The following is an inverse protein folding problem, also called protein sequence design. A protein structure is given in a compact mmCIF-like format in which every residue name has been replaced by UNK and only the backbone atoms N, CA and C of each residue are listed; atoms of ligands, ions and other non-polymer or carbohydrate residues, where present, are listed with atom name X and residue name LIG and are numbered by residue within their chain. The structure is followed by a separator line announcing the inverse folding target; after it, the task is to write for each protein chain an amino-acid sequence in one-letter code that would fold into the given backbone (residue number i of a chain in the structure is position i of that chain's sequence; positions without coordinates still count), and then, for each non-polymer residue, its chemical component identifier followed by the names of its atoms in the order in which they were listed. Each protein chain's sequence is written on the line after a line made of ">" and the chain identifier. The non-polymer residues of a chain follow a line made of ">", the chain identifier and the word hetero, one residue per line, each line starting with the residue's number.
data_IF_339260469515
#
_entry.id   IF_339260469515
#
_cell.length_a   1.000
_cell.length_b   1.000
_cell.length_c   1.000
_cell.angle_alpha   90.00
_cell.angle_beta   90.00
_cell.angle_gamma   90.00
#
_symmetry.space_group_name_H-M   'P 1'
#
loop_
_entity.id
_entity.type
_entity.pdbx_description
1 polymer ?
#
# COMPACT_ATOMS: atom_id res chain seq x y z
N UNK A 1 -30.38 36.03 -39.82
CA UNK A 1 -31.03 33.83 -39.66
C UNK A 1 -31.02 33.95 -38.43
N UNK A 2 -32.20 33.69 -37.48
CA UNK A 2 -32.23 33.21 -35.87
C UNK A 2 -33.08 34.18 -35.12
N UNK A 3 -33.98 34.51 -35.13
CA UNK A 3 -35.11 35.16 -34.38
C UNK A 3 -36.51 34.16 -34.07
N UNK A 4 -36.66 34.35 -32.50
CA UNK A 4 -37.99 33.28 -31.80
C UNK A 4 -37.65 32.72 -31.13
N UNK A 5 -37.45 32.89 -29.38
CA UNK A 5 -38.53 33.53 -28.51
C UNK A 5 -39.83 33.12 -28.24
N UNK A 6 -40.10 32.55 -27.08
CA UNK A 6 -41.27 32.66 -26.13
C UNK A 6 -41.33 30.95 -26.56
N UNK A 7 -42.06 30.17 -24.75
CA UNK A 7 -43.07 30.37 -23.65
C UNK A 7 -42.20 29.93 -22.53
N UNK A 8 -43.12 31.30 -21.20
CA UNK A 8 -43.32 30.73 -19.86
C UNK A 8 -44.20 29.83 -19.76
N UNK A 9 -44.48 29.11 -18.82
CA UNK A 9 -46.03 28.44 -18.35
C UNK A 9 -45.28 28.90 -16.90
N UNK A 10 -46.04 29.83 -15.99
CA UNK A 10 -46.27 29.97 -14.75
C UNK A 10 -47.45 29.23 -14.46
N UNK A 11 -47.55 28.38 -13.35
CA UNK A 11 -48.98 28.31 -12.88
C UNK A 11 -48.38 27.74 -10.66
N UNK A 12 -48.78 29.34 -10.50
CA UNK A 12 -49.03 29.49 -9.03
C UNK A 12 -50.59 29.10 -8.61
N UNK A 13 -50.80 28.93 -7.27
CA UNK A 13 -50.93 29.23 -6.59
C UNK A 13 -52.00 28.96 -4.92
N UNK A 14 -51.70 28.17 -3.99
CA UNK A 14 -51.71 28.70 -2.86
C UNK A 14 -53.12 28.32 -2.33
N UNK A 15 -52.77 27.66 -0.68
CA UNK A 15 -53.64 27.91 0.45
C UNK A 15 -53.11 27.12 1.31
N UNK A 16 -52.43 27.28 2.38
CA UNK A 16 -52.45 27.94 3.84
C UNK A 16 -53.27 27.07 4.67
N UNK A 17 -53.12 26.25 5.89
CA UNK A 17 -53.42 26.44 6.94
C UNK A 17 -53.94 25.21 7.80
N UNK A 18 -53.92 25.33 9.39
CA UNK A 18 -52.70 25.18 10.41
C UNK A 18 -53.59 24.64 10.90
N UNK A 19 -52.91 24.03 12.76
CA UNK A 19 -52.97 23.68 13.74
C UNK A 19 -53.23 21.59 13.70
N UNK A 20 -52.24 20.87 14.34
CA UNK A 20 -51.89 21.11 15.66
C UNK A 20 -51.94 19.88 16.62
N UNK A 21 -51.43 19.17 16.88
CA UNK A 21 -51.93 18.75 18.18
C UNK A 21 -50.15 17.90 18.39
N UNK A 22 -49.79 18.12 19.77
CA UNK A 22 -49.21 17.00 20.49
C UNK A 22 -47.73 15.98 19.82
N UNK A 23 -46.40 16.58 20.49
CA UNK A 23 -45.27 15.37 20.70
C UNK A 23 -45.49 14.21 21.99
N UNK A 24 -45.40 13.27 21.38
CA UNK A 24 -44.93 12.70 22.60
C UNK A 24 -43.74 11.69 22.11
N UNK A 25 -42.24 11.85 22.76
CA UNK A 25 -41.20 11.57 23.00
C UNK A 25 -41.24 10.21 23.81
N UNK A 26 -40.49 8.88 23.40
CA UNK A 26 -39.89 7.93 24.14
C UNK A 26 -38.36 8.40 25.07
N UNK A 27 -38.73 8.26 26.27
CA UNK A 27 -37.87 8.90 27.25
C UNK A 27 -35.79 8.17 27.16
N UNK A 28 -35.13 8.97 26.75
CA UNK A 28 -33.72 8.47 27.35
C UNK A 28 -33.84 7.97 28.85
N UNK A 29 -33.30 6.76 28.62
CA UNK A 29 -32.34 5.77 29.54
C UNK A 29 -31.10 6.97 29.88
N UNK A 30 -30.91 7.84 30.62
CA UNK A 30 -29.38 7.66 31.33
C UNK A 30 -28.79 6.96 31.75
N UNK A 31 -27.52 6.68 31.09
CA UNK A 31 -26.70 5.85 31.94
C UNK A 31 -25.02 6.63 31.65
N UNK A 32 -25.14 7.46 32.79
CA UNK A 32 -23.73 8.04 33.22
C UNK A 32 -22.94 7.32 33.20
N UNK A 33 -21.76 7.02 32.24
CA UNK A 33 -20.77 6.71 32.71
C UNK A 33 -19.45 7.50 32.18
N UNK A 34 -19.20 8.46 33.06
CA UNK A 34 -17.76 9.31 33.33
C UNK A 34 -16.83 8.27 33.10
N UNK A 35 -16.23 7.65 31.89
CA UNK A 35 -14.78 7.26 31.90
C UNK A 35 -13.54 8.46 31.40
N UNK A 36 -12.92 8.93 33.04
CA UNK A 36 -12.07 9.69 32.19
C UNK A 36 -10.73 9.45 31.80
N UNK A 37 -11.07 9.52 30.36
CA UNK A 37 -9.26 9.61 29.75
C UNK A 37 -9.40 8.88 28.42
N UNK A 38 -10.13 9.31 27.25
CA UNK A 38 -9.54 8.95 25.86
C UNK A 38 -10.37 10.64 25.23
N UNK A 39 -9.28 11.35 25.54
CA UNK A 39 -9.42 12.74 25.00
C UNK A 39 -8.90 12.35 23.81
N UNK A 40 -10.00 12.52 22.50
CA UNK A 40 -9.58 12.53 21.19
C UNK A 40 -8.59 13.85 21.16
N UNK A 41 -7.80 13.71 20.70
CA UNK A 41 -6.72 14.46 20.66
C UNK A 41 -7.25 15.19 19.35
N UNK A 42 -7.55 15.67 18.75
CA UNK A 42 -7.72 16.32 17.48
C UNK A 42 -6.04 16.56 16.79
N UNK A 43 -5.28 15.31 16.56
CA UNK A 43 -3.85 15.32 16.69
C UNK A 43 -3.48 15.59 15.00
N UNK A 44 -2.94 17.17 15.25
CA UNK A 44 -2.07 17.22 14.18
C UNK A 44 -1.21 16.42 13.63
N UNK A 45 -1.57 15.78 12.66
CA UNK A 45 -0.51 14.81 11.88
C UNK A 45 1.07 15.27 12.27
N UNK A 46 1.73 14.65 13.20
CA UNK A 46 3.12 15.20 13.61
C UNK A 46 3.60 14.53 12.77
N UNK A 47 4.88 15.37 12.26
CA UNK A 47 5.72 15.46 10.56
C UNK A 47 6.08 14.02 11.06
N UNK A 48 6.38 12.79 10.29
CA UNK A 48 6.86 11.38 10.30
C UNK A 48 8.47 11.80 10.67
N UNK A 49 8.95 13.02 10.29
CA UNK A 49 10.42 13.34 10.53
C UNK A 49 10.80 13.32 12.05
N UNK A 50 9.64 13.95 12.84
CA UNK A 50 9.51 13.91 14.18
C UNK A 50 9.48 12.67 15.26
N UNK A 51 9.16 11.65 14.55
CA UNK A 51 8.67 10.81 14.93
C UNK A 51 10.06 9.99 15.00
N UNK A 52 10.39 9.79 13.95
CA UNK A 52 11.92 8.90 13.70
C UNK A 52 13.38 9.26 13.84
N UNK A 53 13.35 10.47 14.95
CA UNK A 53 14.64 10.82 15.24
C UNK A 53 15.62 10.05 15.65
N UNK A 54 15.14 9.22 16.49
CA UNK A 54 15.87 7.88 16.77
C UNK A 54 16.12 6.82 15.76
N UNK A 55 15.79 6.71 14.52
CA UNK A 55 15.80 5.49 13.88
C UNK A 55 17.56 5.55 13.24
N UNK A 56 17.73 4.59 12.06
CA UNK A 56 19.47 4.37 11.49
C UNK A 56 19.33 5.31 10.31
N UNK A 57 20.22 5.28 9.66
CA UNK A 57 20.52 6.02 8.60
C UNK A 57 19.75 5.67 7.28
N UNK A 58 19.55 4.42 6.86
CA UNK A 58 19.16 3.71 6.21
C UNK A 58 17.58 4.06 6.08
N UNK A 59 16.62 4.10 7.28
CA UNK A 59 15.46 3.99 7.64
C UNK A 59 15.03 5.75 7.43
N UNK A 60 15.83 6.82 7.96
CA UNK A 60 15.92 8.15 7.68
C UNK A 60 16.00 8.62 6.42
N UNK A 61 16.74 7.74 5.02
CA UNK A 61 17.26 8.04 3.33
C UNK A 61 15.51 7.51 3.24
N UNK A 62 15.24 6.11 3.09
CA UNK A 62 14.17 5.62 3.01
C UNK A 62 12.65 7.03 3.24
N UNK A 63 12.28 6.89 4.83
CA UNK A 63 11.53 7.50 5.00
C UNK A 63 11.18 9.40 4.32
N UNK A 64 12.83 9.86 4.53
CA UNK A 64 12.56 11.43 2.74
C UNK A 64 11.95 11.41 1.60
N UNK A 65 12.72 10.03 1.52
CA UNK A 65 12.45 9.08 0.04
C UNK A 65 10.74 9.37 -0.19
N UNK A 66 10.23 8.47 0.82
CA UNK A 66 8.56 8.02 0.50
C UNK A 66 8.12 9.38 1.01
N UNK A 67 8.49 10.58 2.06
CA UNK A 67 7.52 11.49 2.20
C UNK A 67 8.12 12.55 0.63
N UNK A 68 9.08 12.92 0.14
CA UNK A 68 9.42 13.63 -0.96
C UNK A 68 8.25 13.16 -1.52
N UNK A 69 7.98 11.56 -2.25
CA UNK A 69 7.07 11.29 -3.28
C UNK A 69 5.47 10.76 -3.37
N UNK A 70 5.30 10.35 -1.44
CA UNK A 70 3.63 10.35 -1.32
C UNK A 70 3.36 11.27 -0.62
N UNK A 71 4.08 11.78 0.10
CA UNK A 71 3.66 13.04 1.72
C UNK A 71 3.76 12.14 2.58
N UNK A 72 2.64 12.99 3.74
CA UNK A 72 2.48 12.65 5.03
C UNK A 72 2.45 10.59 5.01
N UNK A 73 2.87 9.82 6.12
CA UNK A 73 2.49 8.56 6.21
C UNK A 73 0.64 8.50 6.90
N UNK A 74 -0.27 7.76 6.49
CA UNK A 74 -1.73 7.64 6.88
C UNK A 74 -1.10 7.37 8.15
N UNK A 75 -0.24 6.17 8.65
CA UNK A 75 0.13 5.45 9.78
C UNK A 75 1.35 5.91 10.40
N UNK A 76 1.67 6.47 11.47
CA UNK A 76 3.06 7.31 11.96
C UNK A 76 3.15 6.23 13.21
N UNK A 77 4.11 5.50 13.56
CA UNK A 77 4.18 5.23 14.55
C UNK A 77 5.98 5.20 15.21
N UNK A 78 6.55 4.68 16.59
CA UNK A 78 7.85 5.11 16.59
C UNK A 78 8.71 4.05 16.05
N UNK A 79 7.60 2.80 15.27
CA UNK A 79 8.44 1.25 15.08
C UNK A 79 8.23 1.36 13.23
N UNK A 80 7.27 1.91 12.98
CA UNK A 80 7.12 2.12 11.53
C UNK A 80 6.53 3.23 10.74
N UNK A 81 6.20 3.41 9.72
CA UNK A 81 5.89 4.69 8.97
C UNK A 81 4.79 3.75 7.61
N UNK A 82 3.80 3.83 7.10
CA UNK A 82 2.24 3.36 6.32
C UNK A 82 2.21 3.85 6.13
N UNK A 83 2.28 3.73 4.73
CA UNK A 83 1.47 4.38 3.46
C UNK A 83 0.87 3.33 2.59
N UNK A 84 -0.83 3.66 2.09
CA UNK A 84 -1.69 2.87 1.71
C UNK A 84 -2.03 3.59 0.22
N UNK A 85 -2.14 2.73 -0.71
CA UNK A 85 -3.06 2.75 -2.04
C UNK A 85 -2.17 3.90 -2.89
N UNK A 86 -0.87 3.88 -2.74
CA UNK A 86 0.17 5.15 -3.39
C UNK A 86 0.55 4.89 -4.51
N UNK A 87 0.13 5.85 -5.31
CA UNK A 87 0.72 5.20 -6.86
C UNK A 87 0.93 3.67 -7.33
N UNK A 88 1.59 2.60 -7.65
CA UNK A 88 1.40 1.84 -7.93
C UNK A 88 1.56 0.27 -6.84
N UNK A 89 1.56 1.06 -5.71
CA UNK A 89 2.10 0.36 -4.17
C UNK A 89 0.08 0.02 -4.00
N UNK A 90 0.11 -0.95 -3.04
CA UNK A 90 -0.92 -1.56 -2.63
C UNK A 90 -0.40 -1.04 -0.87
N UNK A 91 0.84 -1.37 -0.25
CA UNK A 91 1.60 -0.34 0.61
C UNK A 91 2.49 -0.51 0.43
N UNK A 92 3.21 0.63 1.14
CA UNK A 92 4.22 0.65 1.68
C UNK A 92 4.74 1.35 3.11
N UNK A 93 5.44 0.23 3.19
CA UNK A 93 6.25 0.32 5.29
C UNK A 93 7.63 0.98 4.72
N UNK A 94 8.10 2.00 5.61
CA UNK A 94 9.67 2.26 6.61
C UNK A 94 8.91 1.34 7.85
N UNK A 95 10.65 0.77 7.85
CA UNK A 95 10.20 -0.05 9.41
C UNK A 95 11.89 1.16 9.96
N UNK A 96 11.73 1.30 11.56
CA UNK A 96 12.33 1.44 12.11
C UNK A 96 14.04 1.02 11.48
N UNK A 97 13.85 -0.56 12.06
CA UNK A 97 14.85 -1.28 12.00
C UNK A 97 14.73 -2.78 10.35
N UNK A 98 15.57 -2.74 9.79
CA UNK A 98 15.33 -3.73 8.95
C UNK A 98 16.50 -5.10 8.53
N UNK A 99 16.31 -6.16 8.54
CA UNK A 99 16.88 -7.34 8.07
C UNK A 99 18.09 -7.17 7.85
N UNK A 100 19.20 -7.32 8.06
CA UNK A 100 20.62 -7.52 6.99
C UNK A 100 21.05 -8.21 5.93
N UNK A 101 20.58 -7.74 4.43
CA UNK A 101 20.14 -8.47 3.54
C UNK A 101 21.97 -8.64 2.81
N UNK A 102 22.19 -9.34 2.61
CA UNK A 102 23.38 -9.50 1.22
C UNK A 102 23.87 -9.63 -0.10
N UNK A 103 22.56 -9.43 -0.68
CA UNK A 103 22.50 -9.54 -1.86
C UNK A 103 22.15 -8.13 -2.90
N UNK A 104 22.50 -7.68 -4.29
CA UNK A 104 23.89 -7.98 -4.41
C UNK A 104 24.94 -7.22 -3.79
N UNK A 105 24.87 -6.83 -2.92
CA UNK A 105 26.16 -6.46 -1.28
C UNK A 105 25.08 -5.95 -0.71
N UNK A 106 26.03 -5.75 0.56
CA UNK A 106 25.52 -5.60 1.94
C UNK A 106 24.58 -4.17 2.21
N UNK A 107 22.78 -4.48 2.77
CA UNK A 107 22.24 -3.19 3.12
C UNK A 107 21.41 -3.87 4.23
N UNK A 108 20.47 -3.16 4.59
CA UNK A 108 19.56 -3.18 5.59
C UNK A 108 18.25 -2.86 4.99
N UNK A 109 17.45 -4.04 4.99
CA UNK A 109 16.04 -4.16 4.38
C UNK A 109 14.84 -3.43 5.69
N UNK A 110 15.21 -1.97 5.36
CA UNK A 110 13.84 -0.48 5.87
C UNK A 110 12.84 -0.56 5.40
N UNK A 111 12.74 -0.89 3.95
CA UNK A 111 11.44 -0.17 2.81
C UNK A 111 10.85 -1.69 2.21
N UNK A 112 9.97 -1.85 2.53
CA UNK A 112 9.04 -2.95 1.90
C UNK A 112 7.67 -2.13 0.99
N UNK A 113 7.95 -2.59 0.06
CA UNK A 113 6.40 -2.28 -1.14
C UNK A 113 6.13 -3.20 -1.63
N UNK A 114 4.74 -2.85 -1.30
CA UNK A 114 3.76 -4.18 -2.24
C UNK A 114 2.78 -3.66 -3.44
N UNK A 115 2.48 -4.82 -4.05
CA UNK A 115 1.77 -4.65 -5.19
C UNK A 115 0.88 -5.78 -5.22
N UNK A 116 -0.33 -5.79 -5.80
CA UNK A 116 -1.46 -6.65 -6.23
C UNK A 116 -0.58 -7.84 -7.38
N UNK A 117 -0.44 -8.55 -7.43
CA UNK A 117 0.36 -9.53 -8.26
C UNK A 117 -0.16 -11.24 -8.08
N UNK A 118 -0.45 -11.69 -9.12
CA UNK A 118 -0.59 -12.94 -9.21
C UNK A 118 0.47 -14.33 -9.70
N UNK A 119 0.63 -14.70 -8.59
CA UNK A 119 2.38 -15.43 -8.76
C UNK A 119 1.81 -16.83 -9.06
N UNK A 120 1.63 -17.81 -9.48
CA UNK A 120 1.63 -19.25 -10.27
C UNK A 120 2.36 -19.95 -8.92
N UNK A 121 1.56 -20.95 -8.89
CA UNK A 121 2.23 -22.06 -7.37
C UNK A 121 3.07 -22.61 -7.71
N UNK A 122 3.63 -23.21 -9.09
CA UNK A 122 5.49 -23.66 -9.32
C UNK A 122 6.02 -22.39 -9.74
N UNK A 123 6.09 -21.39 -9.20
CA UNK A 123 7.27 -20.18 -9.56
C UNK A 123 7.67 -19.95 -7.96
N UNK A 124 7.14 -19.99 -6.92
CA UNK A 124 7.42 -19.69 -5.44
C UNK A 124 8.14 -20.16 -5.15
N UNK A 125 9.13 -21.10 -5.75
CA UNK A 125 10.17 -22.18 -5.82
C UNK A 125 11.32 -21.04 -6.09
N UNK A 126 10.98 -20.79 -7.41
CA UNK A 126 11.89 -20.26 -8.42
C UNK A 126 12.30 -18.47 -8.10
N UNK A 127 11.14 -17.86 -7.54
CA UNK A 127 11.33 -16.67 -6.75
C UNK A 127 11.83 -16.29 -5.19
N UNK A 128 11.68 -17.88 -4.40
CA UNK A 128 12.73 -18.10 -3.21
C UNK A 128 14.15 -17.84 -3.39
N UNK A 129 14.17 -18.63 -4.28
CA UNK A 129 15.95 -18.83 -5.19
C UNK A 129 15.95 -17.65 -5.47
N UNK A 130 16.14 -16.85 -6.20
CA UNK A 130 16.19 -15.48 -6.84
C UNK A 130 16.27 -14.40 -5.53
N UNK A 131 15.68 -14.14 -5.05
CA UNK A 131 15.73 -13.18 -3.89
C UNK A 131 14.90 -13.40 -2.45
N UNK A 132 15.69 -13.08 -1.17
CA UNK A 132 14.89 -13.66 0.41
C UNK A 132 14.66 -12.60 0.37
N UNK A 133 14.65 -11.24 -0.24
CA UNK A 133 13.66 -10.10 0.28
C UNK A 133 12.43 -9.87 -0.75
N UNK A 134 12.16 -10.66 -1.57
CA UNK A 134 10.46 -10.73 -2.36
C UNK A 134 9.65 -12.25 -1.67
N UNK A 135 8.55 -11.30 -1.23
CA UNK A 135 7.50 -12.26 -0.09
C UNK A 135 6.43 -12.16 -1.56
N UNK A 136 5.52 -13.92 -0.98
CA UNK A 136 4.86 -13.70 -2.17
C UNK A 136 3.99 -14.23 -0.81
N UNK A 137 2.53 -13.56 -0.58
CA UNK A 137 1.06 -13.42 0.16
C UNK A 137 0.63 -13.86 -1.14
N UNK A 138 0.30 -15.32 -1.46
CA UNK A 138 -0.71 -15.53 -2.43
C UNK A 138 -2.01 -16.16 -2.33
N UNK A 139 -2.12 -15.86 -0.98
CA UNK A 139 -3.57 -15.73 -0.88
C UNK A 139 -4.49 -14.30 -0.87
N UNK A 140 -3.57 -13.46 -0.29
CA UNK A 140 -4.42 -12.06 -0.55
C UNK A 140 -4.15 -11.86 -2.35
N UNK A 141 -3.04 -12.18 -3.35
CA UNK A 141 -2.63 -12.28 -4.22
C UNK A 141 -1.46 -11.02 -4.80
N UNK A 142 -0.87 -11.03 -3.03
CA UNK A 142 0.40 -9.81 -2.88
C UNK A 142 1.67 -10.35 -3.34
N UNK A 143 2.44 -9.07 -3.77
CA UNK A 143 4.09 -9.35 -4.21
C UNK A 143 4.40 -8.50 -3.37
N UNK A 144 5.36 -8.54 -2.08
CA UNK A 144 6.38 -7.62 -1.74
C UNK A 144 7.54 -7.28 -2.20
N UNK A 145 8.73 -6.38 -2.22
CA UNK A 145 10.11 -6.29 -2.05
C UNK A 145 10.70 -5.63 -0.65
N UNK A 146 11.85 -6.01 -0.10
CA UNK A 146 12.36 -5.36 0.86
C UNK A 146 13.57 -4.79 0.58
N UNK A 147 14.06 -3.70 0.69
CA UNK A 147 15.19 -3.12 0.56
C UNK A 147 15.21 -1.56 1.43
N UNK A 148 16.35 -0.75 0.66
CA UNK A 148 16.76 0.96 1.51
C UNK A 148 16.10 1.61 0.59
N UNK A 149 15.78 1.28 -1.06
CA UNK A 149 15.45 2.18 -1.70
C UNK A 149 14.48 1.97 -2.63
N UNK A 150 13.51 2.66 -2.99
CA UNK A 150 11.92 2.22 -3.92
C UNK A 150 12.80 1.35 -5.18
N UNK A 151 13.45 2.37 -6.01
CA UNK A 151 14.22 1.95 -6.92
C UNK A 151 14.91 0.25 -7.19
N UNK A 152 15.05 0.14 -5.88
CA UNK A 152 15.90 -1.58 -6.17
C UNK A 152 14.52 -2.09 -5.77
N UNK A 153 13.70 -2.06 -5.13
CA UNK A 153 12.49 -2.60 -5.00
C UNK A 153 11.83 -2.96 -6.07
N UNK A 154 11.70 -1.57 -7.16
CA UNK A 154 11.25 -1.48 -8.26
C UNK A 154 11.85 -3.15 -9.26
N UNK A 155 13.20 -2.76 -8.96
CA UNK A 155 13.86 -3.82 -9.63
C UNK A 155 14.09 -5.17 -9.56
N UNK A 156 13.71 -5.31 -8.18
CA UNK A 156 13.36 -6.67 -7.61
C UNK A 156 12.06 -7.16 -8.03
N UNK A 157 10.99 -6.53 -8.13
CA UNK A 157 9.43 -6.68 -8.84
C UNK A 157 10.00 -7.36 -9.93
N UNK A 158 10.03 -6.35 -10.81
CA UNK A 158 10.20 -6.53 -12.10
C UNK A 158 11.23 -8.16 -12.59
N UNK A 159 12.16 -8.24 -11.91
CA UNK A 159 13.00 -9.34 -12.12
C UNK A 159 12.12 -10.53 -11.73
N UNK A 160 11.66 -10.21 -10.74
CA UNK A 160 10.32 -11.66 -10.37
C UNK A 160 9.29 -11.62 -11.43
N UNK A 161 8.91 -10.37 -11.75
CA UNK A 161 7.95 -10.82 -12.69
C UNK A 161 8.68 -11.50 -14.31
N UNK A 162 9.69 -10.94 -14.34
CA UNK A 162 10.39 -12.04 -15.72
C UNK A 162 10.55 -13.12 -15.33
N UNK A 163 10.91 -13.82 -14.36
CA UNK A 163 11.25 -15.10 -13.81
C UNK A 163 8.78 -16.23 -13.62
N UNK A 164 8.47 -15.21 -13.05
CA UNK A 164 7.28 -15.75 -13.62
C UNK A 164 6.90 -15.97 -14.99
N UNK A 165 7.21 -14.83 -16.32
CA UNK A 165 7.04 -14.53 -17.19
C UNK A 165 7.87 -16.04 -18.19
N UNK A 166 9.07 -16.41 -17.37
CA UNK A 166 9.80 -17.54 -18.02
C UNK A 166 10.55 -16.27 -19.06
N UNK A 167 11.04 -14.96 -19.27
CA UNK A 167 12.35 -14.19 -19.67
C UNK A 167 13.03 -13.95 -19.39
N UNK A 168 13.62 -14.52 -17.86
CA UNK A 168 14.91 -14.99 -16.94
C UNK A 168 14.77 -15.99 -16.19
N UNK A 169 15.99 -16.99 -16.23
CA UNK A 169 15.82 -17.39 -14.78
C UNK A 169 16.11 -17.06 -14.12
N UNK A 170 16.65 -18.00 -12.83
CA UNK A 170 17.11 -17.45 -11.68
C UNK A 170 18.53 -16.60 -11.43
N UNK A 171 19.27 -17.26 -11.99
CA UNK A 171 20.84 -17.52 -12.50
C UNK A 171 20.77 -15.73 -13.29
N UNK A 172 20.32 -15.90 -14.48
CA UNK A 172 20.23 -14.56 -15.09
C UNK A 172 19.64 -13.24 -14.40
N UNK A 173 18.58 -13.53 -13.57
CA UNK A 173 17.84 -12.42 -12.88
C UNK A 173 19.18 -11.95 -11.76
N UNK A 174 19.34 -12.67 -10.86
CA UNK A 174 20.91 -12.40 -10.04
C UNK A 174 21.71 -11.79 -10.87
N UNK A 175 22.48 -12.15 -12.17
CA UNK A 175 23.34 -11.53 -12.76
C UNK A 175 22.71 -10.17 -13.15
N UNK A 176 21.68 -10.05 -13.53
CA UNK A 176 21.12 -8.47 -13.49
C UNK A 176 20.87 -7.44 -12.81
N UNK A 177 20.55 -8.43 -11.67
CA UNK A 177 20.25 -7.35 -10.29
C UNK A 177 21.43 -6.81 -9.99
N UNK A 178 22.53 -7.59 -10.13
CA UNK A 178 23.90 -7.28 -9.59
C UNK A 178 24.55 -5.80 -10.66
N UNK A 179 23.99 -6.25 -11.98
CA UNK A 179 24.59 -5.48 -12.67
C UNK A 179 23.96 -4.31 -12.97
N UNK A 180 22.53 -3.98 -13.16
CA UNK A 180 21.89 -2.87 -12.89
C UNK A 180 22.26 -1.96 -11.32
N UNK A 181 22.38 -2.78 -10.12
CA UNK A 181 22.86 -1.87 -9.18
C UNK A 181 24.40 -1.26 -9.17
N UNK A 182 25.04 -1.89 -9.99
CA UNK A 182 26.34 -1.49 -10.34
C UNK A 182 26.51 -0.16 -10.94
N UNK A 183 25.17 0.08 -12.21
CA UNK A 183 24.71 0.52 -13.44
C UNK A 183 24.38 1.93 -12.16
N UNK A 184 23.69 1.48 -11.16
CA UNK A 184 22.62 2.56 -10.62
C UNK A 184 23.89 3.74 -9.65
N UNK A 185 24.50 2.70 -9.30
CA UNK A 185 26.13 3.52 -8.34
C UNK A 185 26.69 4.02 -9.05
N UNK A 186 27.08 4.06 -10.14
CA UNK A 186 27.73 4.62 -11.11
C UNK A 186 26.82 5.68 -12.08
N UNK A 187 25.54 6.06 -11.29
CA UNK A 187 24.56 6.97 -11.50
C UNK A 187 23.67 7.02 -12.66
N UNK A 188 23.25 5.99 -13.47
CA UNK A 188 23.16 5.69 -14.69
C UNK A 188 21.67 5.31 -14.07
N UNK A 189 21.13 5.35 -15.14
CA UNK A 189 19.39 5.09 -15.07
C UNK A 189 19.10 4.24 -15.41
N UNK A 190 17.88 2.86 -15.13
CA UNK A 190 17.07 1.75 -16.03
C UNK A 190 15.63 1.84 -16.06
N UNK A 191 15.35 2.13 -16.84
CA UNK A 191 13.76 1.56 -16.77
C UNK A 191 13.25 0.79 -15.63
N UNK A 192 13.94 -0.88 -15.21
CA UNK A 192 13.98 -1.69 -14.28
C UNK A 192 14.16 -0.85 -12.76
N UNK A 193 14.72 0.24 -12.74
CA UNK A 193 14.68 1.03 -11.36
C UNK A 193 14.02 2.00 -11.14
N UNK A 194 12.85 2.12 -12.34
CA UNK A 194 12.52 4.08 -12.17
C UNK A 194 10.75 3.47 -12.07
N UNK A 195 10.68 2.33 -12.85
CA UNK A 195 8.90 1.65 -12.97
C UNK A 195 8.95 0.21 -13.05
N UNK A 196 7.39 -0.11 -12.46
CA UNK A 196 6.94 -1.63 -12.68
C UNK A 196 7.26 -1.75 -14.08
N UNK A 197 7.41 -3.03 -14.71
CA UNK A 197 7.58 -3.09 -16.45
C UNK A 197 6.20 -4.14 -16.66
N UNK A 198 5.51 -4.17 -15.20
CA UNK A 198 4.51 -4.88 -15.87
C UNK A 198 3.18 -3.82 -15.34
N UNK A 199 1.69 -3.81 -15.85
CA UNK A 199 0.90 -3.68 -15.19
C UNK A 199 0.28 -4.03 -14.07
N UNK A 200 -0.33 -2.31 -13.46
CA UNK A 200 -1.45 -3.16 -12.59
C UNK A 200 -2.15 -4.31 -12.48
N UNK A 201 -2.37 -5.70 -11.84
CA UNK A 201 -3.32 -6.58 -11.49
C UNK A 201 -4.73 -6.42 -10.93
N UNK A 202 -5.82 -6.46 -11.14
CA UNK A 202 -6.80 -7.10 -10.05
C UNK A 202 -7.12 -8.52 -9.98
N UNK A 203 -7.86 -8.62 -8.68
CA UNK A 203 -8.14 -10.34 -8.83
C UNK A 203 -6.83 -11.47 -8.84
N UNK A 204 -5.95 -10.77 -7.98
CA UNK A 204 -4.28 -11.27 -8.01
C UNK A 204 -4.73 -12.29 -6.93
N UNK A 205 -6.09 -12.76 -6.29
CA UNK A 205 -5.90 -13.62 -4.72
C UNK A 205 -6.18 -14.63 -5.25
N UNK A 206 -5.51 -15.62 -4.38
CA UNK A 206 -5.62 -17.46 -4.58
C UNK A 206 -6.70 -17.72 -3.14
N UNK A 207 -8.01 -17.93 -3.11
CA UNK A 207 -8.93 -17.89 -2.54
C UNK A 207 -8.95 -19.55 -2.11
N UNK A 208 -8.04 -19.93 -1.07
CA UNK A 208 -8.16 -21.63 -0.83
C UNK A 208 -9.67 -21.88 -0.72
N UNK A 209 -10.06 -23.22 -0.46
CA UNK A 209 -11.42 -23.70 -0.91
C UNK A 209 -11.67 -24.50 0.33
N UNK A 210 -12.22 -24.20 1.21
CA UNK A 210 -12.71 -25.31 1.79
C UNK A 210 -12.85 -26.79 1.94
N UNK A 211 -12.52 -27.39 2.54
CA UNK A 211 -12.70 -29.18 2.18
C UNK A 211 -13.44 -29.86 3.37
N UNK A 212 -13.77 -28.94 4.11
CA UNK A 212 -14.35 -28.87 5.59
C UNK A 212 -16.03 -29.32 4.75
N UNK A 213 -16.91 -29.93 5.29
CA UNK A 213 -18.22 -30.43 4.90
C UNK A 213 -18.83 -29.30 5.33
N UNK A 214 -19.95 -28.90 4.58
CA UNK A 214 -20.72 -27.59 5.07
C UNK A 214 -21.56 -28.57 6.54
N UNK A 215 -21.37 -26.89 7.45
CA UNK A 215 -21.81 -27.18 8.88
C UNK A 215 -20.96 -27.45 9.82
N UNK A 216 -19.68 -27.81 8.90
CA UNK A 216 -18.36 -27.61 10.11
C UNK A 216 -18.27 -26.61 10.73
N UNK A 217 -18.25 -27.19 12.07
CA UNK A 217 -18.27 -25.23 13.11
C UNK A 217 -17.09 -25.14 13.50
N UNK A 218 -16.50 -23.86 13.72
CA UNK A 218 -15.35 -23.74 14.19
C UNK A 218 -15.38 -23.56 15.78
N UNK A 219 -14.31 -24.58 16.09
CA UNK A 219 -13.82 -24.60 18.54
C UNK A 219 -14.43 -22.95 18.48
#
# INVERSE_FOLDING_TARGET
>A
MKICRIEKLLCAVIIAGAAGLAQLKPALGQENMSDPGFMRSSGEVRDAMDLITDWGQPAHGATRQMLDQYGQPEIATNEFLLWNDKGPWKRIIVYKSGEKHLFPLKHEDVLEQTVAYKVPAYKLGELARFNGSVIVDRTRGLLSARCYREGVNILALNLADDIVRGKRDVANARRFYAHAIAQMMAGKTSPYTQRLQFPAQTDTGFLDQTTLKEGAALP
#
